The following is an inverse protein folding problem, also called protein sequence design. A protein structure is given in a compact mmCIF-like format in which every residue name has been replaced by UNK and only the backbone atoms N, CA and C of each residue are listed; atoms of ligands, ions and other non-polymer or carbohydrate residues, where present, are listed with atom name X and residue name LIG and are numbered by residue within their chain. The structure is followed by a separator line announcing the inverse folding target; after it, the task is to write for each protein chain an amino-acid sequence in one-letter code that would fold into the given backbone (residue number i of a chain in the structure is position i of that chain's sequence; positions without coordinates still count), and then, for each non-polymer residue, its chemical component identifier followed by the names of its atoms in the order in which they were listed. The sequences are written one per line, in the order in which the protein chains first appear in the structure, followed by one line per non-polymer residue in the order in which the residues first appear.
data_IF_122758955892
#
_entry.id   IF_122758955892
#
_cell.length_a   1.000
_cell.length_b   1.000
_cell.length_c   1.000
_cell.angle_alpha   90.00
_cell.angle_beta   90.00
_cell.angle_gamma   90.00
#
_symmetry.space_group_name_H-M   'P 1'
#
loop_
_entity.id
_entity.type
_entity.pdbx_description
1 polymer ?
#
# COMPACT_ATOMS: atom_id res chain seq x y z
N UNK A 1 5.65 -9.90 -18.24
CA UNK A 1 5.54 -8.67 -18.24
C UNK A 1 6.51 -8.25 -17.50
N UNK A 2 7.03 -7.38 -17.72
CA UNK A 2 7.63 -6.60 -15.96
C UNK A 2 7.16 -5.64 -15.75
N UNK A 3 7.98 -5.14 -14.66
CA UNK A 3 7.16 -3.53 -13.80
C UNK A 3 7.47 -2.73 -15.01
N UNK A 4 8.67 -2.02 -15.88
CA UNK A 4 8.59 -1.02 -16.69
C UNK A 4 7.67 -1.91 -17.97
N UNK A 5 7.31 -2.47 -18.24
CA UNK A 5 6.19 -2.68 -19.60
C UNK A 5 4.67 -2.59 -18.69
N UNK A 6 4.63 -2.85 -17.58
CA UNK A 6 3.39 -2.67 -16.82
C UNK A 6 2.69 -0.78 -16.81
N UNK A 7 4.26 0.01 -15.96
CA UNK A 7 4.07 1.22 -16.27
C UNK A 7 4.08 2.06 -17.49
N UNK A 8 4.40 1.31 -18.53
CA UNK A 8 4.44 2.22 -19.90
C UNK A 8 2.90 1.49 -20.63
N UNK A 9 2.67 0.56 -20.19
CA UNK A 9 1.03 0.14 -20.67
C UNK A 9 -0.02 0.98 -20.05
N UNK A 10 -0.04 0.69 -18.53
CA UNK A 10 -1.41 1.78 -17.80
C UNK A 10 -1.11 2.89 -17.97
N UNK A 11 0.69 3.80 -18.36
CA UNK A 11 -0.02 5.22 -18.51
C UNK A 11 -0.38 5.44 -19.74
N UNK A 12 -0.16 4.59 -20.89
CA UNK A 12 -0.12 4.79 -22.76
C UNK A 12 -2.53 4.24 -22.07
N UNK A 13 -2.34 3.16 -21.28
CA UNK A 13 -3.73 3.00 -21.52
C UNK A 13 -5.03 4.25 -20.71
N UNK A 14 -4.30 4.66 -19.82
CA UNK A 14 -5.54 5.48 -18.68
C UNK A 14 -4.89 7.06 -19.30
N UNK A 15 -3.95 7.31 -20.02
CA UNK A 15 -3.73 8.86 -20.65
C UNK A 15 -3.21 9.91 -19.33
N UNK A 16 -2.37 8.64 -18.81
CA UNK A 16 -1.85 9.48 -17.20
C UNK A 16 -0.24 9.28 -17.25
N UNK A 17 0.27 10.16 -16.11
CA UNK A 17 1.69 10.12 -15.57
C UNK A 17 1.85 9.43 -14.42
N UNK A 18 2.31 7.85 -14.27
CA UNK A 18 2.50 7.60 -12.74
C UNK A 18 3.63 8.11 -12.26
N UNK A 19 3.55 8.50 -10.65
CA UNK A 19 5.02 9.29 -9.71
C UNK A 19 6.30 8.92 -10.03
N UNK A 20 7.02 9.96 -10.08
CA UNK A 20 8.23 9.46 -10.09
C UNK A 20 8.76 8.36 -9.13
N UNK A 21 8.22 8.26 -7.76
CA UNK A 21 8.71 7.46 -6.84
C UNK A 21 8.38 6.10 -7.00
N UNK A 22 7.07 5.87 -7.38
CA UNK A 22 7.06 4.33 -8.33
C UNK A 22 7.62 4.11 -9.51
N UNK A 23 8.24 4.74 -10.14
CA UNK A 23 8.95 4.67 -11.09
C UNK A 23 10.00 3.51 -10.65
N UNK A 24 10.68 4.62 -9.57
CA UNK A 24 11.95 3.76 -8.52
C UNK A 24 11.76 3.23 -8.29
N UNK A 25 10.80 2.77 -7.33
CA UNK A 25 10.58 1.70 -6.97
C UNK A 25 10.81 0.63 -7.48
N UNK A 26 9.80 0.52 -8.53
CA UNK A 26 10.04 -0.25 -9.85
C UNK A 26 11.07 -0.64 -10.33
N UNK A 27 12.36 0.17 -10.69
CA UNK A 27 13.74 0.10 -11.10
C UNK A 27 14.67 -0.21 -10.08
N UNK A 28 14.27 -0.38 -9.10
CA UNK A 28 15.02 -0.77 -7.38
C UNK A 28 14.43 -2.06 -6.80
N UNK A 29 13.33 -2.41 -7.55
CA UNK A 29 13.21 -3.97 -7.50
C UNK A 29 12.20 -4.26 -6.14
N UNK A 30 12.20 -2.91 -5.79
CA UNK A 30 10.89 -2.86 -4.41
C UNK A 30 9.85 -3.59 -4.48
N UNK A 31 9.18 -3.63 -5.68
CA UNK A 31 7.65 -4.10 -6.15
C UNK A 31 7.74 -5.55 -6.51
N UNK A 32 9.06 -6.19 -6.31
CA UNK A 32 9.17 -7.25 -6.53
C UNK A 32 9.22 -8.16 -5.64
N UNK A 33 7.78 -8.92 -5.13
CA UNK A 33 7.80 -10.08 -4.57
C UNK A 33 7.77 -11.45 -4.26
N UNK A 34 8.73 -11.70 -5.69
CA UNK A 34 8.44 -12.90 -6.01
C UNK A 34 7.56 -13.51 -7.20
N UNK A 35 7.45 -15.11 -7.45
CA UNK A 35 6.69 -15.28 -8.14
C UNK A 35 5.31 -15.94 -7.00
N UNK A 36 4.07 -15.78 -7.10
CA UNK A 36 2.99 -16.38 -6.32
C UNK A 36 3.28 -18.32 -6.38
N UNK A 37 2.99 -18.53 -5.52
CA UNK A 37 3.49 -20.12 -5.10
C UNK A 37 2.56 -20.66 -3.89
N UNK A 38 2.19 -21.81 -3.51
CA UNK A 38 1.68 -22.71 -2.63
C UNK A 38 2.58 -22.61 -1.53
N UNK A 39 3.95 -22.33 -1.80
CA UNK A 39 5.22 -22.87 -1.14
C UNK A 39 6.07 -21.39 -0.63
N UNK A 40 5.20 -20.32 -1.09
CA UNK A 40 5.86 -18.77 -1.46
C UNK A 40 6.17 -18.61 0.04
N UNK A 41 5.36 -18.93 1.37
CA UNK A 41 5.66 -18.32 2.99
C UNK A 41 7.06 -18.82 3.20
N UNK A 42 7.10 -20.25 2.69
CA UNK A 42 8.29 -21.23 3.33
C UNK A 42 9.47 -20.53 2.48
N UNK A 43 9.44 -20.61 0.93
CA UNK A 43 10.68 -20.69 -0.25
C UNK A 43 11.18 -18.81 -0.51
N UNK A 44 9.98 -17.96 -0.42
CA UNK A 44 10.42 -16.93 -1.03
C UNK A 44 10.79 -15.54 0.02
N UNK A 45 9.09 -15.52 1.24
CA UNK A 45 9.30 -14.76 1.91
C UNK A 45 10.57 -14.76 3.07
N UNK A 46 11.14 -15.93 3.46
CA UNK A 46 12.25 -15.84 3.83
C UNK A 46 13.31 -15.21 3.47
N UNK A 47 13.35 -15.46 2.47
CA UNK A 47 14.72 -14.90 1.41
C UNK A 47 14.23 -13.10 1.52
N UNK A 48 13.10 -12.61 1.15
CA UNK A 48 13.26 -11.37 0.92
C UNK A 48 13.09 -10.42 2.48
N UNK A 49 13.25 -10.91 3.47
CA UNK A 49 13.37 -10.87 5.15
C UNK A 49 14.74 -10.15 5.10
N UNK A 50 15.51 -10.65 4.48
CA UNK A 50 16.85 -9.75 4.41
C UNK A 50 16.95 -8.70 4.11
N UNK A 51 16.20 -8.19 2.81
CA UNK A 51 15.83 -6.74 2.27
C UNK A 51 14.64 -6.83 1.79
N UNK A 52 13.42 -6.33 2.49
CA UNK A 52 11.79 -6.39 2.86
C UNK A 52 11.91 -5.50 1.30
N UNK A 53 10.78 -5.96 0.20
CA UNK A 53 9.92 -5.00 -0.66
C UNK A 53 8.83 -4.17 0.07
N UNK A 54 8.48 -3.66 -1.56
CA UNK A 54 7.19 -2.68 -0.55
C UNK A 54 6.34 -3.29 0.26
N UNK A 55 6.23 -2.53 1.44
CA UNK A 55 5.68 -2.91 2.51
C UNK A 55 5.46 -4.35 2.90
N UNK A 56 6.01 -5.30 2.49
CA UNK A 56 6.28 -7.00 2.99
C UNK A 56 5.58 -7.25 4.34
N UNK A 57 6.14 -6.37 5.03
CA UNK A 57 6.07 -6.89 6.70
C UNK A 57 4.96 -5.59 7.61
N UNK A 58 3.93 -6.68 7.76
CA UNK A 58 3.34 -5.95 8.73
C UNK A 58 2.07 -5.20 8.46
N UNK A 59 1.42 -5.50 7.35
CA UNK A 59 0.56 -5.35 6.22
C UNK A 59 -0.70 -5.66 5.85
N UNK A 60 -1.73 -5.66 5.34
CA UNK A 60 -2.63 -5.80 4.67
C UNK A 60 -2.24 -5.45 3.23
N UNK A 61 -1.60 -5.54 2.40
CA UNK A 61 -0.76 -5.18 1.67
C UNK A 61 -0.31 -6.64 0.52
N UNK A 62 -0.46 -6.32 -0.65
CA UNK A 62 0.24 -7.86 -1.46
C UNK A 62 0.57 -7.05 -2.94
N UNK A 63 1.66 -6.77 -3.50
CA UNK A 63 2.22 -6.87 -4.60
C UNK A 63 1.67 -7.73 -5.83
N UNK A 64 0.35 -7.91 -6.15
CA UNK A 64 0.83 -8.86 -7.46
C UNK A 64 1.78 -9.35 -8.54
N UNK A 65 2.01 -9.88 -9.23
CA UNK A 65 3.08 -10.42 -10.57
C UNK A 65 2.25 -8.91 -11.31
N UNK A 66 2.99 -8.08 -11.97
CA UNK A 66 2.58 -7.06 -12.90
C UNK A 66 1.42 -7.77 -14.14
N UNK A 67 2.06 -8.91 -14.80
CA UNK A 67 0.77 -9.58 -15.57
C UNK A 67 -0.26 -9.59 -14.62
N UNK A 68 -0.90 -9.88 -13.57
CA UNK A 68 -1.84 -10.39 -13.08
C UNK A 68 -2.99 -8.83 -13.31
N UNK A 69 -1.78 -7.38 -12.23
CA UNK A 69 -2.32 -6.55 -12.01
C UNK A 69 -3.19 -5.94 -13.42
N UNK A 70 -2.36 -6.26 -14.60
CA UNK A 70 -2.66 -5.68 -15.96
C UNK A 70 -4.07 -6.41 -16.77
N UNK A 71 -4.07 -7.87 -16.56
CA UNK A 71 -4.68 -8.43 -16.91
C UNK A 71 -6.45 -8.55 -15.94
N UNK A 72 -6.31 -8.97 -14.85
CA UNK A 72 -7.39 -8.98 -13.86
C UNK A 72 -7.81 -7.49 -12.99
N UNK A 73 -6.69 -6.60 -12.69
CA UNK A 73 -6.87 -5.73 -12.18
C UNK A 73 -7.14 -4.00 -12.87
N UNK A 74 -6.52 -4.09 -14.35
CA UNK A 74 -6.00 -2.89 -15.03
C UNK A 74 -7.43 -2.18 -14.91
N UNK A 75 -8.86 -2.45 -15.11
CA UNK A 75 -9.77 -1.30 -15.29
C UNK A 75 -10.75 -1.11 -14.05
N UNK A 76 -10.12 -1.34 -12.92
CA UNK A 76 -10.72 -1.28 -11.69
C UNK A 76 -12.30 -1.53 -11.37
N UNK A 77 -12.61 -2.81 -12.48
CA UNK A 77 -14.28 -3.91 -12.39
C UNK A 77 -14.03 -4.29 -12.14
N UNK A 78 -14.83 -5.16 -10.64
CA UNK A 78 -15.23 -6.06 -10.05
C UNK A 78 -16.21 -7.26 -10.54
N UNK A 79 -16.56 -7.57 -11.55
CA UNK A 79 -17.77 -8.02 -12.13
C UNK A 79 -18.61 -7.14 -12.11
N UNK A 80 -19.01 -6.80 -11.22
CA UNK A 80 -20.89 -6.54 -10.62
C UNK A 80 -20.63 -5.15 -10.73
N UNK A 81 -19.27 -4.91 -10.02
CA UNK A 81 -19.55 -2.94 -9.93
C UNK A 81 -18.89 -2.93 -10.85
N UNK A 82 -19.72 -2.18 -11.66
CA UNK A 82 -18.91 -1.26 -13.15
C UNK A 82 -18.63 0.07 -12.66
N UNK A 83 -17.60 0.72 -13.48
CA UNK A 83 -16.93 2.26 -12.82
C UNK A 83 -17.77 3.36 -13.49
N UNK A 84 -18.47 4.47 -12.92
CA UNK A 84 -19.22 5.33 -13.42
C UNK A 84 -18.38 5.97 -14.79
N UNK A 85 -18.96 6.61 -15.61
CA UNK A 85 -18.38 7.45 -16.32
C UNK A 85 -17.49 8.38 -16.16
N UNK A 86 -17.82 9.05 -15.31
CA UNK A 86 -16.37 10.19 -15.16
C UNK A 86 -15.70 9.60 -14.03
N UNK A 87 -15.47 8.02 -13.73
CA UNK A 87 -14.08 7.53 -13.27
C UNK A 87 -13.90 6.91 -14.13
N UNK A 88 -14.29 6.43 -15.40
CA UNK A 88 -13.32 5.85 -16.42
C UNK A 88 -11.93 6.34 -16.72
N UNK A 89 -10.81 5.84 -16.73
CA UNK A 89 -9.67 6.22 -16.79
C UNK A 89 -8.96 7.02 -15.91
N UNK A 90 -9.28 7.05 -14.33
CA UNK A 90 -8.75 7.74 -13.71
C UNK A 90 -8.09 6.86 -12.84
N UNK A 91 -7.60 5.92 -12.45
CA UNK A 91 -7.51 4.57 -11.59
C UNK A 91 -6.22 3.97 -12.51
N UNK A 92 -5.11 4.23 -11.13
CA UNK A 92 -4.20 3.02 -11.79
C UNK A 92 -4.01 1.96 -11.00
N UNK A 93 -4.15 0.25 -10.78
CA UNK A 93 -3.80 -0.15 -9.83
C UNK A 93 -2.26 -0.71 -9.43
N UNK A 94 -2.12 -0.56 -8.44
CA UNK A 94 -0.39 -1.01 -7.76
C UNK A 94 -0.42 -1.80 -6.92
N UNK A 95 -1.31 -2.11 -5.81
CA UNK A 95 -1.51 -3.57 -4.84
C UNK A 95 -2.64 -4.07 -4.70
N UNK A 96 -3.23 -4.68 -3.82
CA UNK A 96 -4.19 -5.50 -3.42
C UNK A 96 -4.29 -5.76 -1.40
N UNK A 97 -4.96 -5.65 -1.43
CA UNK A 97 -5.12 -6.44 -0.18
C UNK A 97 -5.42 -7.74 0.16
N UNK A 98 -5.24 -8.53 1.54
CA UNK A 98 -5.36 -9.90 1.61
C UNK A 98 -6.92 -10.20 1.17
N UNK A 99 -7.90 -9.37 1.21
CA UNK A 99 -9.23 -9.58 0.91
C UNK A 99 -9.55 -9.06 -0.40
N UNK A 100 -9.02 -8.70 -1.10
CA UNK A 100 -9.01 -8.58 -2.53
C UNK A 100 -9.29 -7.16 -3.21
N UNK A 101 -9.40 -6.15 -2.29
CA UNK A 101 -9.68 -4.59 -2.33
C UNK A 101 -8.30 -4.11 -3.01
N UNK A 102 -8.21 -3.23 -3.96
CA UNK A 102 -7.44 -2.66 -4.89
C UNK A 102 -7.21 -1.08 -4.23
N UNK A 103 -5.89 -1.05 -3.95
CA UNK A 103 -4.64 0.17 -4.04
C UNK A 103 -4.34 1.00 -4.86
N UNK A 104 -4.97 1.39 -5.54
CA UNK A 104 -4.85 2.42 -6.64
C UNK A 104 -4.08 3.72 -7.04
N UNK A 105 -3.77 4.44 -7.96
CA UNK A 105 -3.37 5.52 -8.09
C UNK A 105 -4.65 6.23 -8.33
N UNK A 106 -5.28 7.60 -8.40
CA UNK A 106 -6.28 7.90 -8.55
C UNK A 106 -6.34 9.50 -8.81
N UNK A 107 -6.83 9.73 -10.10
CA UNK A 107 -7.11 11.56 -10.53
C UNK A 107 -8.50 11.94 -10.16
N UNK A 108 -8.89 11.89 -9.16
CA UNK A 108 -10.04 12.50 -8.35
C UNK A 108 -10.42 13.88 -8.45
N UNK A 109 -9.46 14.78 -8.77
CA UNK A 109 -9.33 15.82 -8.35
C UNK A 109 -8.50 16.52 -10.19
N UNK A 110 -8.74 17.91 -10.08
CA UNK A 110 -7.78 18.39 -11.41
C UNK A 110 -6.41 18.28 -11.68
N UNK A 111 -5.68 17.84 -10.01
CA UNK A 111 -4.58 17.83 -9.72
C UNK A 111 -4.24 16.67 -10.88
N UNK A 112 -2.75 17.39 -11.49
CA UNK A 112 -1.90 16.61 -12.16
C UNK A 112 -1.19 15.21 -11.42
N UNK A 113 -1.38 15.60 -9.88
CA UNK A 113 -0.81 14.13 -9.19
C UNK A 113 -2.20 13.67 -8.41
N UNK A 114 -1.68 12.31 -8.69
CA UNK A 114 -2.58 11.37 -7.95
C UNK A 114 -2.72 11.27 -6.73
N UNK A 115 -3.91 11.20 -5.67
CA UNK A 115 -3.95 10.55 -4.23
C UNK A 115 -3.92 8.84 -4.54
N UNK A 116 -3.92 8.51 -3.38
CA UNK A 116 -3.75 7.02 -3.21
C UNK A 116 -5.47 6.64 -2.60
N UNK A 117 -5.87 5.64 -3.34
CA UNK A 117 -7.02 5.10 -2.72
C UNK A 117 -7.24 3.72 -2.59
N UNK A 118 -8.38 2.97 -1.87
CA UNK A 118 -8.74 1.66 -2.14
C UNK A 118 -10.24 1.81 -2.19
N UNK A 119 -9.87 0.91 -3.22
CA UNK A 119 -11.68 0.54 -4.02
C UNK A 119 -11.63 -0.87 -3.68
N UNK A 120 -12.92 -0.87 -3.31
CA UNK A 120 -13.74 -2.15 -2.38
C UNK A 120 -13.76 -2.57 -3.26
N UNK A 121 -13.94 -4.41 -3.53
CA UNK A 121 -14.33 -5.56 -4.39
C UNK A 121 -15.84 -5.52 -4.46
N UNK A 122 -16.24 -5.29 -2.84
CA UNK A 122 -17.68 -5.30 -2.99
C UNK A 122 -18.75 -4.63 -2.42
N UNK A 123 -18.14 -3.35 -2.37
CA UNK A 123 -19.07 -2.28 -2.35
C UNK A 123 -18.54 -1.02 -3.41
N UNK A 124 -20.22 -0.51 -3.63
CA UNK A 124 -20.05 1.30 -4.20
C UNK A 124 -19.13 2.01 -4.27
N UNK A 125 -19.12 1.72 -2.46
CA UNK A 125 -18.18 2.94 -1.94
C UNK A 125 -16.65 2.22 -1.41
N UNK A 126 -15.74 3.29 -1.36
CA UNK A 126 -14.39 3.02 -1.42
C UNK A 126 -13.68 4.29 -0.41
N UNK A 127 -12.75 4.66 -0.47
CA UNK A 127 -12.02 5.59 0.35
C UNK A 127 -10.52 6.23 -0.39
N UNK A 128 -11.07 7.62 0.20
CA UNK A 128 -9.37 8.05 0.36
C UNK A 128 -8.29 7.64 1.08
N UNK A 129 -7.32 7.51 0.40
CA UNK A 129 -6.25 7.29 1.97
C UNK A 129 -4.85 8.30 1.78
N UNK A 130 -4.37 8.66 0.97
CA UNK A 130 -3.53 9.67 1.21
C UNK A 130 -3.06 10.46 -0.41
N UNK A 131 -2.40 11.86 0.09
CA UNK A 131 -2.57 12.58 -0.96
C UNK A 131 -1.64 12.29 -1.67
N UNK A 132 -0.35 11.36 -1.41
CA UNK A 132 0.45 11.09 -2.31
C UNK A 132 1.39 9.69 -2.15
N UNK A 133 2.00 8.89 -3.02
CA UNK A 133 2.60 7.46 -2.41
C UNK A 133 3.36 7.54 -1.85
N UNK A 134 4.47 8.58 -0.94
CA UNK A 134 5.29 8.78 -0.22
C UNK A 134 4.44 8.92 1.41
N UNK A 135 3.58 9.72 1.46
CA UNK A 135 2.89 9.24 2.49
C UNK A 135 2.17 8.52 3.03
N UNK A 136 1.40 7.39 1.81
CA UNK A 136 0.58 6.39 2.00
C UNK A 136 1.70 5.74 2.23
N UNK A 137 2.78 5.29 2.42
CA UNK A 137 4.18 4.51 2.48
C UNK A 137 4.25 4.97 4.11
N UNK A 138 4.64 6.01 4.20
CA UNK A 138 4.60 6.30 5.69
C UNK A 138 3.48 5.77 6.58
N UNK A 139 2.35 6.18 6.03
CA UNK A 139 0.98 5.89 6.83
C UNK A 139 0.97 3.91 6.93
N UNK A 140 1.34 3.33 6.17
CA UNK A 140 1.21 2.10 6.21
C UNK A 140 2.46 1.56 7.03
N UNK A 141 3.55 2.16 7.27
CA UNK A 141 4.65 1.73 8.18
C UNK A 141 4.11 2.03 9.62
N UNK A 142 3.31 3.28 9.70
CA UNK A 142 2.99 3.33 10.98
C UNK A 142 1.96 2.41 11.78
N UNK A 143 1.15 1.54 10.63
CA UNK A 143 -0.11 0.60 10.75
C UNK A 143 0.51 -0.53 11.19
N UNK A 144 2.13 -0.78 11.24
CA UNK A 144 1.95 -2.37 11.22
C UNK A 144 1.93 -2.98 12.60
N UNK A 145 0.73 -4.49 12.37
CA UNK A 145 0.68 -5.18 13.23
C UNK A 145 1.49 -6.85 12.53
N UNK A 146 2.03 -7.62 14.18
CA UNK A 146 2.35 -8.77 13.90
C UNK A 146 1.48 -9.66 13.09
N UNK A 147 1.75 -10.44 12.20
CA UNK A 147 0.94 -11.67 11.70
C UNK A 147 0.37 -12.55 13.08
N UNK A 148 -0.48 -13.18 13.28
CA UNK A 148 -1.50 -13.93 14.43
C UNK A 148 -0.55 -14.99 14.90
N UNK A 149 0.60 -15.38 14.08
CA UNK A 149 1.70 -16.68 14.49
C UNK A 149 3.13 -15.84 14.66
N UNK A 150 3.25 -14.60 14.94
CA UNK A 150 4.28 -13.87 15.22
C UNK A 150 3.95 -14.16 16.67
N UNK A 151 4.68 -14.67 17.61
CA UNK A 151 4.63 -14.63 18.96
C UNK A 151 5.85 -14.16 19.82
N UNK A 152 6.75 -13.90 19.14
CA UNK A 152 7.97 -13.27 19.07
C UNK A 152 8.87 -12.12 18.85
N UNK A 153 8.32 -10.48 20.01
CA UNK A 153 8.77 -9.63 19.81
C UNK A 153 10.05 -8.82 19.07
N UNK A 154 10.86 -9.50 19.50
CA UNK A 154 12.55 -9.72 18.99
C UNK A 154 12.41 -9.46 17.67
N UNK A 155 12.16 -11.04 17.25
CA UNK A 155 11.85 -11.50 15.35
C UNK A 155 10.80 -10.80 15.08
N UNK A 156 10.17 -10.05 15.33
CA UNK A 156 9.37 -9.21 15.16
C UNK A 156 9.64 -8.06 14.18
N UNK A 157 10.05 -7.43 15.56
CA UNK A 157 10.97 -5.95 15.69
C UNK A 157 12.40 -6.05 14.93
N UNK A 158 12.91 -7.38 14.75
CA UNK A 158 13.75 -7.37 13.59
C UNK A 158 13.24 -6.97 12.22
N UNK A 159 12.13 -7.61 11.97
CA UNK A 159 11.65 -7.45 10.54
C UNK A 159 11.29 -6.09 9.91
N UNK A 160 10.95 -5.18 11.05
CA UNK A 160 10.33 -4.00 11.19
C UNK A 160 11.99 -2.96 11.19
N UNK A 161 12.72 -3.67 11.41
CA UNK A 161 14.14 -2.87 11.19
C UNK A 161 14.62 -3.33 9.69
N UNK A 162 14.86 -4.36 9.51
CA UNK A 162 15.29 -5.08 7.86
C UNK A 162 14.45 -4.16 6.77
N UNK A 163 12.47 -3.59 7.34
CA UNK A 163 11.80 -2.98 6.29
C UNK A 163 12.16 -1.63 6.52
N UNK A 164 12.18 -0.58 7.56
CA UNK A 164 12.62 0.52 7.84
C UNK A 164 14.00 0.63 6.63
N UNK A 165 14.80 -0.12 7.12
CA UNK A 165 16.51 -0.12 6.29
C UNK A 165 16.09 -0.26 4.97
N UNK A 166 15.29 -0.87 4.40
CA UNK A 166 14.85 -1.01 3.04
C UNK A 166 13.88 -0.01 2.50
N UNK A 167 13.41 0.53 3.03
CA UNK A 167 12.33 1.60 2.90
C UNK A 167 12.87 3.10 3.34
N UNK A 168 13.90 3.84 3.91
CA UNK A 168 14.68 4.51 3.85
C UNK A 168 15.20 5.33 2.75
N UNK A 169 15.50 4.99 1.81
CA UNK A 169 15.53 5.67 0.46
C UNK A 169 14.60 6.37 -0.41
N UNK A 170 13.12 6.10 0.10
CA UNK A 170 11.88 6.64 -0.13
C UNK A 170 10.80 7.06 0.80
N UNK A 171 11.76 7.40 2.02
CA UNK A 171 10.72 8.23 3.00
C UNK A 171 11.51 9.63 3.04
N UNK A 172 11.17 10.87 4.00
CA UNK A 172 11.19 12.03 4.54
C UNK A 172 12.05 11.78 5.83
N UNK A 173 13.14 12.23 5.85
CA UNK A 173 14.16 12.07 6.71
C UNK A 173 13.27 12.07 8.13
N UNK A 174 12.33 13.12 8.23
CA UNK A 174 11.46 13.20 9.22
C UNK A 174 10.86 11.48 9.37
N UNK A 175 10.06 11.33 8.39
CA UNK A 175 9.78 9.82 8.29
C UNK A 175 10.00 9.03 8.96
N UNK A 176 11.31 8.65 8.31
CA UNK A 176 12.34 7.45 8.68
C UNK A 176 12.58 7.52 10.37
N UNK A 177 12.75 8.81 10.80
CA UNK A 177 13.93 9.18 12.44
C UNK A 177 12.39 8.84 13.18
N UNK A 178 11.24 9.11 13.09
CA UNK A 178 9.92 9.32 13.67
C UNK A 178 9.73 7.26 13.64
N UNK A 179 9.52 6.93 12.37
CA UNK A 179 9.59 5.05 12.19
C UNK A 179 10.38 4.68 12.92
N UNK A 180 11.90 5.08 13.48
CA UNK A 180 12.87 4.55 13.94
C UNK A 180 12.52 4.43 15.75
N UNK A 181 12.48 5.53 15.76
CA UNK A 181 11.77 5.24 17.49
C UNK A 181 10.81 4.56 17.84
N UNK A 182 9.75 4.64 16.90
CA UNK A 182 8.09 4.08 16.79
C UNK A 182 8.65 2.50 17.51
N UNK A 183 9.53 1.61 16.65
CA UNK A 183 9.84 0.63 16.03
C UNK A 183 10.88 0.05 17.25
N UNK A 184 11.40 0.79 18.03
CA UNK A 184 11.66 0.62 19.68
C UNK A 184 10.59 0.27 20.69
N UNK A 185 9.94 1.19 20.57
CA UNK A 185 8.61 1.06 22.11
C UNK A 185 8.54 -0.33 22.06
N UNK A 186 7.36 -0.66 23.44
CA UNK A 186 7.09 -1.98 23.46
C UNK A 186 5.79 -2.15 23.27
N UNK A 187 5.52 -3.55 22.30
CA UNK A 187 4.24 -3.56 21.96
C UNK A 187 3.22 -3.85 23.21
N UNK A 188 2.00 -3.28 22.99
CA UNK A 188 0.84 -2.75 23.76
C UNK A 188 -0.21 -4.16 23.30
N UNK A 189 -1.28 -4.02 24.09
CA UNK A 189 -2.63 -4.85 23.52
C UNK A 189 -3.12 -3.68 23.41
N UNK A 190 -4.07 -3.33 22.29
CA UNK A 190 -5.41 -2.98 22.05
C UNK A 190 -6.63 -3.44 22.77
N UNK A 191 -7.45 -2.83 22.61
CA UNK A 191 -8.88 -2.90 22.67
C UNK A 191 -9.66 -4.36 21.87
N UNK A 192 -9.07 -4.40 20.85
CA UNK A 192 -9.51 -5.29 20.06
C UNK A 192 -8.62 -6.85 19.96
N UNK A 193 -7.62 -6.63 21.35
CA UNK A 193 -6.37 -7.82 21.73
C UNK A 193 -5.32 -7.81 21.05
N UNK A 194 -5.28 -6.89 19.65
CA UNK A 194 -4.11 -6.76 18.35
C UNK A 194 -2.66 -6.33 19.17
N UNK A 195 -2.07 -7.20 19.18
CA UNK A 195 -0.17 -6.38 19.79
C UNK A 195 -0.24 -5.39 18.80
N UNK A 196 0.02 -4.26 19.30
CA UNK A 196 0.64 -3.22 18.54
C UNK A 196 1.51 -1.75 19.19
N UNK A 197 2.14 -1.36 18.16
CA UNK A 197 3.11 -0.15 18.67
C UNK A 197 2.55 1.25 18.97
N UNK A 198 1.27 1.23 18.09
CA UNK A 198 0.44 2.70 18.69
C UNK A 198 -0.55 2.33 18.61
N UNK A 199 -1.47 2.84 19.26
CA UNK A 199 -2.81 2.97 19.98
C UNK A 199 -3.41 4.25 18.15
N UNK A 200 -4.67 3.75 17.96
CA UNK A 200 -5.60 4.87 16.59
C UNK A 200 -5.27 6.29 17.13
N UNK A 201 -5.24 6.53 18.03
CA UNK A 201 -5.59 7.79 18.81
C UNK A 201 -4.06 8.72 18.69
N UNK A 202 -3.14 7.88 19.20
CA UNK A 202 -1.67 7.82 18.37
C UNK A 202 -1.24 8.44 17.10
N UNK A 203 -1.78 7.34 16.53
CA UNK A 203 -1.13 6.66 14.80
C UNK A 203 -2.23 8.16 14.18
N UNK A 204 -3.36 8.66 14.45
CA UNK A 204 -3.92 9.60 14.04
C UNK A 204 -2.88 10.75 14.05
N UNK A 205 -2.75 10.92 15.14
CA UNK A 205 -2.10 12.53 15.74
C UNK A 205 -0.90 12.78 14.87
N UNK A 206 -0.45 11.33 14.46
CA UNK A 206 0.91 11.70 14.16
C UNK A 206 1.13 11.57 12.13
N UNK A 207 -0.01 11.15 11.74
CA UNK A 207 -0.58 11.33 11.01
C UNK A 207 -0.97 12.66 10.52
N UNK A 208 -2.06 13.03 11.14
CA UNK A 208 -2.22 14.87 11.18
C UNK A 208 -0.96 15.76 10.95
N UNK A 209 0.28 15.15 11.68
CA UNK A 209 1.25 16.03 12.10
C UNK A 209 2.58 15.76 10.97
N UNK A 210 2.47 15.03 10.38
CA UNK A 210 3.90 14.25 9.91
C UNK A 210 3.06 14.26 7.99
N UNK A 211 2.03 14.01 7.52
CA UNK A 211 0.66 13.20 6.28
C UNK A 211 0.07 14.29 6.52
N UNK A 212 -0.44 15.27 6.91
CA UNK A 212 -2.04 15.85 6.75
C UNK A 212 -2.30 15.77 5.38
N UNK A 213 -3.69 15.07 5.81
CA UNK A 213 -4.78 14.80 4.13
C UNK A 213 -5.64 14.73 4.80
N UNK A 214 -6.55 16.09 4.45
CA UNK A 214 -8.04 16.75 5.35
C UNK A 214 -9.22 15.61 4.26
N UNK A 215 -8.84 15.30 3.63
CA UNK A 215 -9.48 14.21 2.62
C UNK A 215 -9.46 12.52 3.39
N UNK A 216 -8.27 12.29 3.87
CA UNK A 216 -8.66 10.93 4.66
C UNK A 216 -9.64 10.33 5.11
N UNK A 217 -9.71 9.21 4.83
CA UNK A 217 -11.11 8.26 5.23
C UNK A 217 -12.37 8.84 4.58
N UNK A 218 -12.10 9.81 3.60
CA UNK A 218 -13.16 9.85 2.92
C UNK A 218 -13.56 9.30 2.01
N UNK A 219 -14.85 9.03 2.18
CA UNK A 219 -15.68 7.89 1.09
C UNK A 219 -15.86 8.81 0.10
N UNK A 220 -15.73 7.98 -1.29
CA UNK A 220 -16.60 8.33 -2.62
C UNK A 220 -17.20 6.73 -3.09
N UNK A 221 -18.19 7.20 -4.14
CA UNK A 221 -18.85 6.26 -4.47
C UNK A 221 -18.01 6.12 -6.70
N UNK A 222 -17.37 5.37 -6.74
CA UNK A 222 -16.90 5.44 -8.09
C UNK A 222 -17.86 4.18 -9.11
N UNK A 223 -18.49 3.65 -8.51
CA UNK A 223 -19.15 2.27 -8.65
C UNK A 223 -20.56 2.56 -9.26
N UNK A 224 -21.21 1.93 -10.17
CA UNK A 224 -22.52 2.48 -10.50
C UNK A 224 -23.95 1.72 -9.62
N UNK A 225 -24.44 2.38 -9.12
CA UNK A 225 -25.61 1.74 -8.09
C UNK A 225 -26.46 0.86 -8.77
N UNK A 226 -26.48 -0.51 -8.54
CA UNK A 226 -27.10 -1.28 -8.83
C UNK A 226 -28.98 -1.16 -8.94
#
# INVERSE_FOLDING_TARGET
MNWQDYIAQMEARQDKTLPALYKRLAADGMLDWGASSPDWSKTTYPKLLAHPPLLLIGNDFEIPQPETLYNDYADCDFGYLTLKAEYQHRFIPFATSGAGDTYAFAWLDESAEPCIVLLYHDSDESLRLEVNLEDFIFAMLLQVEPDCDENDDDTFRAKLQAQLTSHRPYLKPEHHDLLADIYQREFHTDRYGNRVLLNSGERQALLARYAPYPQRDEPFCPYEDD
#
